data_IF_530172564693
#
_entry.id   IF_530172564693
#
_cell.length_a   1.000
_cell.length_b   1.000
_cell.length_c   1.000
_cell.angle_alpha   90.00
_cell.angle_beta   90.00
_cell.angle_gamma   90.00
#
_symmetry.space_group_name_H-M   'P 1'
#
loop_
_entity.id
_entity.type
_entity.pdbx_description
1 polymer ?
#
# COMPACT_ATOMS: atom_id res chain seq x y z
N UNK A 1 2.07 15.35 8.98
CA UNK A 1 2.30 14.36 7.71
C UNK A 1 3.28 13.20 8.00
N UNK A 2 3.30 12.13 7.75
CA UNK A 2 3.90 11.58 7.96
C UNK A 2 4.94 11.10 7.17
N UNK A 3 6.15 11.74 6.86
CA UNK A 3 7.19 11.81 5.76
C UNK A 3 8.74 10.84 6.39
N UNK A 4 8.89 10.36 7.32
CA UNK A 4 10.04 9.34 8.04
C UNK A 4 10.17 8.30 6.62
N UNK A 5 11.61 8.42 6.37
CA UNK A 5 12.55 6.80 5.03
C UNK A 5 11.52 7.77 3.59
N UNK A 6 10.55 8.31 3.95
CA UNK A 6 9.72 8.26 2.24
C UNK A 6 10.52 8.95 1.01
N UNK A 7 11.82 9.23 1.23
CA UNK A 7 13.23 9.72 0.39
C UNK A 7 13.64 8.46 -0.14
N UNK A 8 13.77 7.22 0.94
CA UNK A 8 14.33 6.22 0.38
C UNK A 8 13.86 5.42 -0.63
N UNK A 9 14.41 4.70 -1.81
CA UNK A 9 14.23 4.21 -2.97
C UNK A 9 14.77 2.70 -2.46
N UNK A 10 13.75 1.90 -3.17
CA UNK A 10 14.46 0.78 -3.45
C UNK A 10 13.82 -0.09 -4.77
N UNK A 11 14.39 -0.93 -5.56
CA UNK A 11 14.32 -1.77 -6.93
C UNK A 11 12.93 -2.57 -6.35
N UNK A 12 11.69 -2.16 -6.97
CA UNK A 12 10.96 -3.21 -7.50
C UNK A 12 10.38 -4.41 -8.24
N UNK A 13 10.96 -5.46 -7.89
CA UNK A 13 11.05 -6.74 -9.19
C UNK A 13 9.49 -6.88 -9.69
N UNK A 14 8.71 -6.35 -9.12
CA UNK A 14 7.29 -6.49 -9.78
C UNK A 14 6.95 -5.54 -10.58
N UNK A 15 7.72 -4.80 -10.79
CA UNK A 15 7.53 -3.27 -11.86
C UNK A 15 8.57 -2.92 -12.16
N UNK A 16 9.64 -3.68 -12.18
CA UNK A 16 10.90 -3.42 -12.60
C UNK A 16 11.42 -2.36 -12.62
N UNK A 17 11.44 -1.33 -11.57
CA UNK A 17 11.79 0.09 -11.17
C UNK A 17 12.34 0.47 -10.26
N UNK A 18 13.32 1.45 -10.19
CA UNK A 18 12.82 2.07 -8.37
C UNK A 18 11.89 2.61 -8.02
N UNK A 19 11.55 3.10 -6.97
CA UNK A 19 10.14 3.31 -6.13
C UNK A 19 10.54 3.85 -4.70
N UNK A 20 10.44 4.89 -4.46
CA UNK A 20 10.17 5.25 -2.88
C UNK A 20 9.52 4.75 -1.96
N UNK A 21 10.07 4.75 -0.44
CA UNK A 21 9.03 4.43 0.49
C UNK A 21 7.28 5.13 0.58
N UNK A 22 7.51 6.12 0.22
CA UNK A 22 6.40 6.95 0.10
C UNK A 22 5.45 6.06 -1.21
N UNK A 23 5.83 5.78 -2.21
CA UNK A 23 5.07 5.27 -2.98
C UNK A 23 4.79 3.86 -2.63
N UNK A 24 5.46 3.15 -1.55
CA UNK A 24 5.29 1.78 -1.59
C UNK A 24 4.22 1.51 -0.33
N UNK A 25 4.54 2.73 0.10
CA UNK A 25 3.04 3.01 1.81
C UNK A 25 1.75 3.23 1.54
N UNK A 26 1.32 3.69 0.17
CA UNK A 26 0.37 4.06 -0.37
C UNK A 26 -0.10 3.54 -1.66
N UNK A 27 0.86 2.84 -2.19
CA UNK A 27 0.17 2.30 -3.66
C UNK A 27 -0.64 1.49 -3.32
N UNK A 28 -1.82 0.74 -2.41
CA UNK A 28 -3.41 0.21 -2.77
C UNK A 28 -4.15 1.15 -1.92
N UNK A 29 -4.14 2.53 -2.99
CA UNK A 29 -5.62 3.17 -2.40
C UNK A 29 -5.27 3.76 -0.71
N UNK A 30 -4.00 4.69 -0.86
CA UNK A 30 -3.32 5.20 0.49
C UNK A 30 -3.01 3.77 1.66
N UNK A 31 -3.33 2.85 1.29
CA UNK A 31 -2.71 1.59 1.99
C UNK A 31 -0.92 0.68 1.48
N UNK A 32 -0.13 0.78 2.39
CA UNK A 32 0.92 0.11 2.26
C UNK A 32 0.65 -1.12 0.80
N UNK A 33 1.93 -1.21 -0.06
CA UNK A 33 2.00 -2.68 -0.88
C UNK A 33 1.96 -3.97 -0.28
N UNK A 34 1.29 -5.17 -0.21
CA UNK A 34 1.45 -6.27 0.03
C UNK A 34 2.96 -6.86 0.53
N UNK A 35 3.99 -6.24 -0.59
CA UNK A 35 5.15 -6.66 -0.34
C UNK A 35 6.02 -5.59 0.47
N UNK A 36 5.70 -4.52 1.52
CA UNK A 36 6.08 -3.95 1.77
C UNK A 36 6.92 -3.81 3.41
N UNK A 37 6.79 -4.98 3.98
CA UNK A 37 7.53 -5.73 5.49
C UNK A 37 8.81 -5.88 4.55
N UNK A 38 8.75 -7.31 3.65
CA UNK A 38 10.26 -8.15 3.33
C UNK A 38 10.61 -6.96 2.43
N UNK A 39 10.14 -5.79 1.86
CA UNK A 39 11.02 -5.06 0.54
C UNK A 39 11.95 -4.35 1.60
N UNK A 40 11.86 -4.01 2.77
CA UNK A 40 12.16 -2.88 3.61
C UNK A 40 12.35 -2.84 5.24
N UNK A 41 12.37 -4.37 5.70
CA UNK A 41 12.94 -4.94 6.90
C UNK A 41 13.97 -4.64 7.34
N UNK A 42 14.88 -4.92 6.19
CA UNK A 42 16.48 -4.44 6.20
C UNK A 42 16.70 -3.68 5.88
N UNK A 43 16.45 -2.18 5.76
CA UNK A 43 16.54 -0.72 5.50
C UNK A 43 15.74 0.07 6.90
N UNK A 44 14.71 -0.28 7.29
CA UNK A 44 14.23 0.56 8.17
C UNK A 44 13.10 -0.46 9.11
N UNK A 45 13.22 0.14 10.25
CA UNK A 45 12.07 -0.51 11.00
C UNK A 45 10.74 -0.39 10.84
N UNK A 46 10.23 -1.21 9.63
CA UNK A 46 9.01 -1.05 9.21
C UNK A 46 7.82 -1.91 9.64
N UNK A 47 8.00 -2.39 10.66
CA UNK A 47 6.93 -3.23 12.13
C UNK A 47 6.70 -1.82 12.88
N UNK A 48 7.56 -1.31 13.25
CA UNK A 48 7.45 -0.22 14.45
C UNK A 48 6.38 1.56 13.17
N UNK A 49 7.48 1.75 12.32
CA UNK A 49 6.63 2.27 11.40
C UNK A 49 4.98 2.57 11.06
N UNK A 50 4.68 0.86 10.71
CA UNK A 50 3.79 0.48 10.59
C UNK A 50 2.50 0.43 11.91
N UNK A 51 3.09 0.12 12.86
CA UNK A 51 2.64 0.38 14.17
C UNK A 51 2.00 1.01 14.70
N UNK A 52 3.08 2.28 14.75
CA UNK A 52 2.41 3.75 14.71
C UNK A 52 1.43 4.39 13.68
N UNK A 53 1.67 4.54 12.36
CA UNK A 53 1.03 5.11 11.64
C UNK A 53 -0.05 4.59 10.91
N UNK A 54 -0.67 3.36 11.21
CA UNK A 54 -1.63 2.62 10.46
C UNK A 54 -2.69 2.34 11.72
N UNK A 55 -3.88 2.20 11.50
CA UNK A 55 -4.84 1.10 12.16
C UNK A 55 -4.65 0.15 12.14
N UNK A 56 -5.21 -1.00 13.08
CA UNK A 56 -5.56 -2.14 12.68
C UNK A 56 -5.96 -2.30 11.87
N UNK A 57 -7.44 -1.99 11.04
CA UNK A 57 -8.37 -2.03 10.67
C UNK A 57 -7.21 -2.31 9.01
N UNK A 58 -6.86 -0.76 8.82
CA UNK A 58 -5.51 -0.17 7.71
C UNK A 58 -4.90 -1.76 7.21
N UNK A 59 -4.40 -1.98 8.75
CA UNK A 59 -2.99 -3.06 8.38
C UNK A 59 -3.72 -4.24 7.91
N UNK A 60 -5.16 -5.03 8.37
CA UNK A 60 -5.66 -6.37 8.51
C UNK A 60 -6.33 -5.77 6.98
N UNK A 61 -6.65 -4.69 6.87
CA UNK A 61 -7.06 -4.70 4.68
C UNK A 61 -6.05 -4.58 3.74
N UNK A 62 -4.62 -4.47 4.25
CA UNK A 62 -3.58 -4.19 3.26
C UNK A 62 -2.96 -5.85 3.30
N UNK A 63 -2.75 -6.52 4.69
CA UNK A 63 -2.17 -7.75 4.63
C UNK A 63 -2.82 -8.68 5.04
N UNK A 64 -3.86 -8.73 5.50
CA UNK A 64 -4.82 -10.19 6.35
C UNK A 64 -6.14 -10.71 5.03
N UNK A 65 -6.30 -10.17 4.19
CA UNK A 65 -7.02 -10.32 3.05
C UNK A 65 -6.07 -11.61 1.90
N UNK A 66 -7.26 -12.35 1.58
CA UNK A 66 -7.01 -12.88 -0.23
C UNK A 66 -6.95 -11.80 -0.83
N UNK A 67 -5.73 -12.01 -1.83
CA UNK A 67 -5.62 -10.94 -2.58
C UNK A 67 -6.77 -10.63 -3.77
N UNK A 68 -7.63 -9.89 -3.64
CA UNK A 68 -8.56 -9.48 -5.04
C UNK A 68 -8.25 -9.89 -6.10
N UNK A 69 -8.66 -10.67 -6.62
CA UNK A 69 -8.78 -11.32 -8.06
C UNK A 69 -8.53 -9.61 -8.91
N UNK A 70 -8.41 -10.21 -10.45
CA UNK A 70 -8.16 -8.91 -10.93
C UNK A 70 -9.28 -8.73 -11.30
N UNK A 71 -10.59 -9.35 -11.83
CA UNK A 71 -11.58 -8.96 -12.05
C UNK A 71 -12.45 -8.19 -11.01
N UNK A 72 -12.37 -8.65 -9.54
CA UNK A 72 -13.09 -8.42 -8.35
C UNK A 72 -12.62 -6.65 -8.04
N UNK A 73 -11.30 -6.27 -8.75
CA UNK A 73 -10.72 -5.29 -8.28
C UNK A 73 -11.60 -4.46 -9.09
N UNK A 74 -11.80 -4.82 -10.49
CA UNK A 74 -12.20 -4.11 -11.72
C UNK A 74 -13.68 -3.77 -10.75
N UNK A 75 -14.23 -4.85 -10.86
CA UNK A 75 -15.90 -4.65 -10.40
C UNK A 75 -15.62 -3.73 -8.94
N UNK A 76 -15.21 -3.40 -8.15
CA UNK A 76 -14.62 -2.65 -7.02
C UNK A 76 -14.54 -0.82 -7.80
N UNK A 77 -13.48 -1.09 -8.77
CA UNK A 77 -13.63 0.45 -9.33
C UNK A 77 -14.93 1.08 -10.05
N UNK A 78 -15.24 -0.12 -10.65
CA UNK A 78 -16.86 0.21 -11.17
C UNK A 78 -18.09 0.97 -10.62
N UNK A 79 -18.15 0.27 -9.04
CA UNK A 79 -19.04 0.08 -8.27
C UNK A 79 -18.83 1.55 -7.45
N UNK A 80 -17.49 2.11 -7.27
CA UNK A 80 -17.03 3.44 -6.98
C UNK A 80 -17.43 4.77 -7.68
N UNK A 81 -17.23 4.19 -8.88
CA UNK A 81 -18.04 5.20 -9.88
C UNK A 81 -18.90 5.71 -10.12
N UNK A 82 -19.82 4.69 -10.00
CA UNK A 82 -21.40 4.46 -9.74
C UNK A 82 -21.46 5.66 -8.36
N UNK A 83 -21.29 4.92 -7.21
CA UNK A 83 -21.65 6.06 -6.25
C UNK A 83 -21.27 7.40 -6.16
N UNK A 84 -20.30 8.05 -6.74
CA UNK A 84 -19.65 8.78 -7.20
C UNK A 84 -20.31 9.79 -8.13
N UNK A 85 -21.65 9.68 -9.09
CA UNK A 85 -22.47 11.12 -9.65
C UNK A 85 -22.38 12.01 -8.60
N UNK A 86 -21.79 13.02 -9.13
CA UNK A 86 -22.63 14.63 -8.64
C UNK A 86 -23.79 14.63 -9.25
N UNK A 87 -24.94 14.99 -9.07
CA UNK A 87 -25.91 15.30 -9.32
C UNK A 87 -25.78 16.77 -10.40
#
# INVERSE_FOLDING_TARGET
MIESFDHLEIYCPQLGMMLTFNYCRRSQSSLPCRNLMGCWEERIPVDSFLGENFSREDLEAAFGGIPKTRMERIFDYLTQINEKKPG
#
